data_IF_908540788535
#
_entry.id   IF_908540788535
#
_cell.length_a   1.000
_cell.length_b   1.000
_cell.length_c   1.000
_cell.angle_alpha   90.00
_cell.angle_beta   90.00
_cell.angle_gamma   90.00
#
_symmetry.space_group_name_H-M   'P 1'
#
loop_
_entity.id
_entity.type
_entity.pdbx_description
1 polymer ?
#
# COMPACT_ATOMS: atom_id res chain seq x y z
N UNK A 1 -13.14 -3.47 -6.46
CA UNK A 1 -11.83 -4.22 -6.14
C UNK A 1 -12.21 -4.91 -4.61
N UNK A 2 -11.90 -5.88 -4.46
CA UNK A 2 -11.77 -6.77 -3.36
C UNK A 2 -10.34 -7.07 -3.00
N UNK A 3 -9.75 -7.17 -1.82
CA UNK A 3 -7.78 -7.33 -1.33
C UNK A 3 -8.15 -8.19 -0.39
N UNK A 4 -7.50 -9.06 0.04
CA UNK A 4 -7.06 -10.13 1.30
C UNK A 4 -6.01 -10.17 0.87
N UNK A 5 -5.05 -9.98 1.93
CA UNK A 5 -4.12 -10.21 2.67
C UNK A 5 -3.57 -10.97 3.82
N UNK A 6 -2.93 -11.83 3.97
CA UNK A 6 -3.01 -13.07 4.73
C UNK A 6 -1.67 -12.61 5.63
N UNK A 7 -1.63 -12.14 6.55
CA UNK A 7 0.12 -11.64 7.74
C UNK A 7 0.28 -13.66 8.03
N UNK A 8 1.59 -13.14 8.59
CA UNK A 8 2.45 -14.44 9.82
C UNK A 8 1.32 -14.44 10.93
N UNK A 9 1.23 -13.07 11.40
CA UNK A 9 0.84 -13.01 12.76
C UNK A 9 -0.81 -12.01 12.74
N UNK A 10 -1.40 -11.53 13.96
CA UNK A 10 -2.17 -10.95 13.66
C UNK A 10 -1.70 -9.25 13.29
N UNK A 11 -2.75 -8.81 12.53
CA UNK A 11 -2.48 -7.57 12.11
C UNK A 11 -2.70 -6.37 13.40
N UNK A 12 -1.29 -5.67 13.64
CA UNK A 12 -1.44 -4.54 15.01
C UNK A 12 -0.94 -3.16 14.31
N UNK A 13 -2.47 -2.86 13.58
CA UNK A 13 -3.11 -1.47 13.07
C UNK A 13 -2.15 -0.29 14.12
N UNK A 14 -2.42 -0.83 15.45
CA UNK A 14 -1.12 0.38 16.70
C UNK A 14 -0.18 0.73 16.43
N UNK A 15 0.51 -0.17 16.18
CA UNK A 15 2.35 -0.49 15.71
C UNK A 15 2.85 -0.15 14.38
N UNK A 16 1.70 -0.79 13.65
CA UNK A 16 2.06 -0.67 12.16
C UNK A 16 1.12 0.11 11.17
N UNK A 17 1.24 0.36 10.15
CA UNK A 17 0.50 0.62 8.99
C UNK A 17 0.73 -0.18 7.62
N UNK A 18 -0.44 -0.44 6.99
CA UNK A 18 -0.38 -1.08 5.92
C UNK A 18 -0.53 -0.23 4.60
N UNK A 19 -0.07 -0.27 3.44
CA UNK A 19 -0.60 0.12 2.84
C UNK A 19 -0.67 -0.69 1.28
N UNK A 20 -1.40 -0.46 0.54
CA UNK A 20 -1.83 -0.31 -1.01
C UNK A 20 -1.46 0.15 -1.88
N UNK A 21 -0.42 0.74 -2.78
CA UNK A 21 -0.25 1.40 -3.75
C UNK A 21 -0.90 1.16 -5.27
N UNK A 22 -1.72 2.13 -5.27
CA UNK A 22 -2.17 1.95 -6.74
C UNK A 22 -1.61 2.65 -8.19
N UNK A 23 -1.34 2.02 -9.23
CA UNK A 23 -1.25 2.75 -10.10
C UNK A 23 -1.31 2.50 -11.55
N UNK A 24 -1.61 3.13 -12.93
CA UNK A 24 -1.35 2.77 -13.97
C UNK A 24 -0.86 2.72 -15.03
N UNK A 25 0.63 2.89 -14.23
CA UNK A 25 1.88 3.41 -14.48
C UNK A 25 2.73 1.73 -14.37
N UNK A 26 2.98 0.81 -15.50
CA UNK A 26 3.74 -0.40 -15.38
C UNK A 26 4.98 -0.04 -14.41
N UNK A 27 5.99 1.17 -14.67
CA UNK A 27 6.90 1.33 -13.92
C UNK A 27 6.77 1.80 -13.03
N UNK A 28 5.58 1.73 -12.13
CA UNK A 28 5.67 2.56 -10.74
C UNK A 28 6.63 1.94 -9.65
N UNK A 29 6.50 3.04 -8.85
CA UNK A 29 7.73 2.45 -7.94
C UNK A 29 7.48 3.28 -6.50
N UNK A 30 7.60 2.44 -5.78
CA UNK A 30 7.38 2.29 -4.01
C UNK A 30 8.74 2.30 -3.46
N UNK A 31 8.95 3.14 -2.22
CA UNK A 31 10.06 2.58 -1.37
C UNK A 31 10.05 1.17 -1.05
N UNK A 32 10.75 0.48 -1.09
CA UNK A 32 10.61 -0.68 -0.98
C UNK A 32 11.90 -1.23 0.58
N UNK A 33 11.18 -2.25 1.25
CA UNK A 33 12.54 -2.93 2.63
C UNK A 33 13.56 -2.65 2.51
N UNK A 34 14.49 -3.27 3.21
CA UNK A 34 16.00 -3.54 3.05
C UNK A 34 16.52 -4.74 2.73
N UNK A 35 17.11 -4.91 2.47
CA UNK A 35 18.47 -4.28 2.06
C UNK A 35 18.27 -3.03 0.55
N UNK A 36 16.78 -3.40 -0.36
CA UNK A 36 16.68 -2.69 -1.60
C UNK A 36 16.81 -1.57 -1.64
N UNK A 37 16.39 -0.92 -0.24
CA UNK A 37 16.11 0.66 -0.28
C UNK A 37 16.36 0.30 1.59
N UNK A 38 17.19 1.88 1.69
CA UNK A 38 17.16 2.70 3.10
C UNK A 38 17.31 3.68 2.91
N UNK A 39 17.41 4.28 2.17
CA UNK A 39 17.25 6.17 1.72
C UNK A 39 15.94 6.68 2.14
N UNK A 40 14.95 6.11 1.46
CA UNK A 40 13.64 6.75 1.46
C UNK A 40 12.85 5.77 2.68
N UNK A 41 11.76 6.47 3.39
CA UNK A 41 10.46 5.81 3.67
C UNK A 41 9.50 5.23 3.45
N UNK A 42 8.97 4.58 3.15
CA UNK A 42 7.02 4.33 3.06
C UNK A 42 6.41 5.86 3.63
N UNK A 43 6.27 6.66 3.42
CA UNK A 43 5.21 7.86 4.19
C UNK A 43 4.17 8.51 2.77
N UNK A 44 2.84 8.84 4.03
CA UNK A 44 1.95 9.68 3.01
C UNK A 44 2.73 10.55 2.07
N UNK A 45 2.21 11.26 1.18
CA UNK A 45 2.57 12.55 0.43
C UNK A 45 2.05 13.44 1.43
N UNK A 46 3.06 14.60 1.33
CA UNK A 46 3.03 15.76 2.15
C UNK A 46 3.36 15.41 3.71
N UNK A 47 3.50 14.73 4.04
CA UNK A 47 4.45 14.04 5.44
C UNK A 47 5.75 14.32 5.43
N UNK A 48 5.89 15.42 6.62
CA UNK A 48 7.60 15.78 6.22
C UNK A 48 8.82 14.38 6.46
N UNK A 49 9.22 14.17 5.63
CA UNK A 49 10.26 12.82 5.66
C UNK A 49 11.76 13.00 7.00
N UNK A 50 11.76 11.94 7.28
CA UNK A 50 13.20 11.59 8.39
C UNK A 50 14.10 11.27 7.62
N UNK A 51 14.17 11.02 6.39
CA UNK A 51 15.27 10.36 5.31
C UNK A 51 14.87 10.85 4.41
N UNK A 52 16.40 11.67 3.44
CA UNK A 52 15.71 11.85 2.00
C UNK A 52 15.12 13.04 1.76
N UNK A 53 14.40 13.75 0.53
CA UNK A 53 14.04 15.46 0.37
C UNK A 53 12.56 14.72 0.23
N UNK A 54 11.19 15.90 0.36
CA UNK A 54 10.76 15.65 0.13
C UNK A 54 10.15 16.24 -1.59
N UNK A 55 10.85 16.53 -2.08
CA UNK A 55 11.59 16.51 -3.70
C UNK A 55 11.44 15.59 -3.97
N UNK A 56 12.26 14.78 -3.69
CA UNK A 56 12.96 13.59 -4.38
C UNK A 56 11.52 12.50 -4.19
N UNK A 57 11.14 12.76 -2.76
CA UNK A 57 9.78 11.51 -2.75
C UNK A 57 9.20 12.02 -4.36
N UNK A 58 8.39 12.92 -4.24
CA UNK A 58 7.06 13.39 -5.56
C UNK A 58 7.96 13.49 -7.01
N UNK A 59 9.63 13.10 -7.29
CA UNK A 59 9.95 13.33 -8.36
C UNK A 59 10.09 11.77 -8.65
N UNK A 60 10.30 10.69 -7.89
CA UNK A 60 11.28 9.47 -7.83
C UNK A 60 9.84 8.41 -7.42
N UNK A 61 8.51 8.71 -6.74
CA UNK A 61 7.77 7.80 -5.97
C UNK A 61 6.46 8.15 -6.50
N UNK A 62 5.93 9.41 -5.68
CA UNK A 62 4.27 9.52 -5.99
C UNK A 62 4.07 9.60 -7.72
N UNK A 63 4.57 10.89 -8.03
CA UNK A 63 4.55 11.17 -9.25
C UNK A 63 4.17 9.36 -10.30
N UNK A 64 4.62 8.63 -9.91
CA UNK A 64 3.70 7.33 -10.80
C UNK A 64 2.89 6.58 -9.90
N UNK A 65 2.28 7.24 -8.73
CA UNK A 65 1.34 6.84 -8.22
C UNK A 65 -0.54 6.99 -8.57
N UNK A 66 -1.29 6.64 -8.77
CA UNK A 66 -2.48 6.69 -9.01
C UNK A 66 -3.44 6.84 -7.83
N UNK A 67 -2.96 6.44 -6.31
CA UNK A 67 -3.61 7.00 -5.11
C UNK A 67 -3.04 5.23 -4.32
N UNK A 68 -3.24 5.42 -3.28
CA UNK A 68 -3.14 4.43 -2.13
C UNK A 68 -4.24 4.33 -1.24
N UNK A 69 -4.26 2.53 -0.55
CA UNK A 69 -5.25 2.60 0.81
C UNK A 69 -3.60 2.64 2.08
N UNK A 70 -4.17 3.44 2.96
CA UNK A 70 -3.60 2.70 4.04
C UNK A 70 -4.61 2.15 4.86
N UNK A 71 -4.03 1.23 5.61
CA UNK A 71 -4.71 0.58 7.11
C UNK A 71 -4.05 1.19 8.04
N UNK A 72 -4.87 1.56 8.74
CA UNK A 72 -4.36 2.40 10.37
C UNK A 72 -5.35 2.43 11.21
N UNK A 73 -5.02 2.40 12.43
CA UNK A 73 -6.30 2.21 13.47
C UNK A 73 -7.75 2.75 13.36
N UNK A 74 -7.81 3.75 12.66
CA UNK A 74 -9.27 4.53 12.35
C UNK A 74 -9.64 3.52 11.39
N UNK A 75 -9.13 2.58 10.49
CA UNK A 75 -9.54 1.87 9.51
C UNK A 75 -8.99 1.58 8.37
N UNK A 76 -9.72 1.69 7.29
CA UNK A 76 -9.28 1.82 5.75
C UNK A 76 -9.66 3.33 5.38
N UNK A 77 -8.30 3.71 5.01
CA UNK A 77 -8.42 4.60 4.10
C UNK A 77 -8.13 4.93 2.70
N UNK A 78 -8.77 5.35 1.57
CA UNK A 78 -8.31 5.75 0.37
C UNK A 78 -7.82 7.35 0.07
N UNK A 79 -6.34 7.20 -0.83
CA UNK A 79 -6.40 8.91 -1.14
C UNK A 79 -5.64 8.52 -2.27
N UNK A 80 -6.60 9.65 -3.02
CA UNK A 80 -6.68 9.79 -4.84
C UNK A 80 -5.35 10.38 -5.19
N UNK A 81 -4.73 10.15 -6.15
CA UNK A 81 -3.65 10.73 -7.06
C UNK A 81 -4.15 12.08 -7.94
N UNK A 82 -3.35 12.77 -8.99
CA UNK A 82 -2.21 13.19 -9.03
C UNK A 82 -1.70 13.49 -7.59
N UNK A 83 -0.53 12.73 -7.60
CA UNK A 83 0.34 13.48 -6.23
C UNK A 83 1.33 15.27 -6.45
N UNK A 84 1.08 15.91 -6.09
CA UNK A 84 1.95 17.04 -6.52
C UNK A 84 2.29 17.81 -5.53
N UNK A 85 3.79 18.25 -5.32
CA UNK A 85 4.11 19.14 -4.03
C UNK A 85 2.88 20.08 -3.85
N UNK A 86 3.14 20.63 -2.57
CA UNK A 86 2.28 21.87 -2.17
C UNK A 86 0.74 21.71 -2.53
N UNK A 87 0.20 20.39 -3.26
CA UNK A 87 -1.36 20.14 -3.09
C UNK A 87 -2.25 19.25 -1.72
N UNK A 88 -3.05 19.64 -1.34
CA UNK A 88 -3.44 19.35 -0.08
C UNK A 88 -4.29 17.89 -0.02
N UNK A 89 -4.18 16.40 0.25
CA UNK A 89 -4.59 15.65 -0.34
C UNK A 89 -5.48 15.52 0.56
N UNK A 90 -6.78 15.04 0.24
CA UNK A 90 -7.80 14.46 1.06
C UNK A 90 -8.50 12.76 0.58
N UNK A 91 -8.24 12.36 2.12
CA UNK A 91 -8.70 11.13 2.54
C UNK A 91 -9.88 10.98 2.89
N UNK A 92 -10.58 9.35 2.05
CA UNK A 92 -11.43 8.88 2.33
C UNK A 92 -12.00 7.81 2.56
N UNK A 93 -12.46 7.71 3.69
CA UNK A 93 -12.66 6.34 4.64
C UNK A 93 -13.92 5.43 3.52
N UNK A 94 -12.98 4.12 3.82
CA UNK A 94 -13.60 3.23 2.96
C UNK A 94 -14.62 2.21 4.19
N UNK A 95 -13.45 2.04 5.41
CA UNK A 95 -14.89 1.12 5.95
C UNK A 95 -13.87 1.15 7.67
N UNK A 96 -14.54 1.12 9.23
CA UNK A 96 -13.56 1.36 10.20
C UNK A 96 -13.11 -0.12 9.98
N UNK A 97 -11.86 -0.08 10.97
CA UNK A 97 -11.05 -1.56 11.19
C UNK A 97 -12.20 -2.59 11.94
N UNK A 98 -12.47 -3.75 11.68
CA UNK A 98 -12.65 -4.72 12.55
C UNK A 98 -12.26 -5.87 13.62
N UNK A 99 -12.51 -6.21 13.99
CA UNK A 99 -11.68 -6.98 15.19
C UNK A 99 -9.50 -7.47 14.58
N UNK A 100 -8.90 -7.08 14.89
CA UNK A 100 -7.78 -7.83 14.55
C UNK A 100 -7.72 -8.97 14.29
N UNK A 101 -7.05 -9.63 12.87
CA UNK A 101 -6.76 -10.89 12.56
C UNK A 101 -5.64 -10.83 12.00
N UNK A 102 -5.54 -12.33 11.51
CA UNK A 102 -4.26 -12.45 10.10
C UNK A 102 -4.48 -12.11 9.08
N UNK A 103 -5.33 -12.06 8.28
CA UNK A 103 -6.04 -11.47 7.33
C UNK A 103 -6.65 -9.83 7.38
N UNK A 104 -6.09 -8.82 6.64
CA UNK A 104 -6.29 -7.62 6.54
C UNK A 104 -7.66 -7.87 5.12
N UNK A 105 -8.67 -7.59 5.15
CA UNK A 105 -9.92 -7.36 4.00
C UNK A 105 -10.40 -6.48 4.02
N UNK A 106 -10.51 -5.40 2.74
CA UNK A 106 -11.31 -4.55 2.36
C UNK A 106 -11.56 -4.54 0.92
N UNK A 107 -13.13 -4.17 0.74
CA UNK A 107 -13.27 -3.53 -0.43
C UNK A 107 -13.49 -2.07 -1.02
N UNK A 108 -13.22 -1.67 -2.27
CA UNK A 108 -13.55 -0.22 -2.29
C UNK A 108 -13.76 -0.79 -3.87
N UNK A 109 -14.68 0.62 -4.24
CA UNK A 109 -14.84 1.21 -5.61
C UNK A 109 -13.63 1.66 -6.34
N UNK A 110 -12.92 1.20 -7.60
CA UNK A 110 -11.81 1.69 -8.26
C UNK A 110 -11.83 3.01 -8.82
N UNK A 111 -13.39 3.56 -8.64
CA UNK A 111 -13.25 5.22 -9.28
C UNK A 111 -13.29 5.98 -7.81
N UNK A 112 -12.91 5.29 -7.13
CA UNK A 112 -12.48 5.99 -5.76
C UNK A 112 -11.15 6.73 -6.05
N UNK A 113 -9.98 6.14 -6.54
CA UNK A 113 -8.84 6.06 -6.93
C UNK A 113 -8.58 6.53 -8.53
N UNK A 114 -9.56 5.78 -9.51
CA UNK A 114 -9.04 6.13 -11.06
C UNK A 114 -10.11 6.90 -11.55
N UNK A 115 -10.95 7.79 -10.88
CA UNK A 115 -12.46 8.49 -11.22
C UNK A 115 -13.17 7.67 -12.22
N UNK A 116 -13.82 8.36 -13.08
CA UNK A 116 -14.45 7.61 -14.21
C UNK A 116 -13.55 6.96 -15.27
N UNK A 117 -12.41 7.32 -15.59
CA UNK A 117 -11.14 6.68 -16.29
C UNK A 117 -10.81 5.30 -16.01
N UNK A 118 -11.63 4.77 -15.44
CA UNK A 118 -10.54 3.02 -14.79
C UNK A 118 -9.79 2.21 -16.11
N UNK A 119 -8.18 2.50 -15.72
CA UNK A 119 -7.21 1.86 -16.52
C UNK A 119 -7.78 0.49 -16.87
N UNK A 120 -7.21 -0.06 -17.93
CA UNK A 120 -7.54 -1.54 -18.63
C UNK A 120 -6.91 -2.75 -17.42
N UNK A 121 -5.59 -2.29 -17.18
CA UNK A 121 -4.22 -2.77 -16.27
C UNK A 121 -4.13 -1.90 -15.07
N UNK A 122 -3.98 -2.58 -13.64
CA UNK A 122 -3.98 -1.84 -12.65
C UNK A 122 -3.27 -2.64 -11.74
N UNK A 123 -1.91 -1.62 -12.15
CA UNK A 123 -0.34 -1.81 -10.99
C UNK A 123 -0.46 -1.94 -9.18
N UNK A 124 -0.16 -2.75 -8.76
CA UNK A 124 -0.25 -2.88 -7.22
C UNK A 124 0.91 -2.98 -6.63
N UNK A 125 1.27 -2.56 -5.85
CA UNK A 125 1.91 -3.07 -4.59
C UNK A 125 1.34 -3.01 -2.68
N UNK A 126 1.83 -3.89 -2.11
CA UNK A 126 1.23 -4.04 -0.82
C UNK A 126 2.50 -4.03 0.05
N UNK A 127 2.32 -3.13 0.90
CA UNK A 127 3.76 -2.89 1.88
C UNK A 127 2.90 -2.90 3.75
N UNK A 128 4.06 -3.92 3.86
CA UNK A 128 3.64 -3.56 5.78
C UNK A 128 5.31 -2.40 6.16
N UNK A 129 4.60 -1.50 7.11
CA UNK A 129 5.33 -0.67 7.66
C UNK A 129 5.46 -0.35 9.10
N UNK A 130 6.32 -0.91 9.96
CA UNK A 130 6.55 -0.29 11.60
C UNK A 130 6.09 0.49 11.44
N UNK A 131 4.84 1.53 11.93
CA UNK A 131 4.67 2.35 12.33
C UNK A 131 5.17 3.18 13.77
N UNK A 132 6.34 3.41 13.96
CA UNK A 132 6.87 3.86 15.40
C UNK A 132 6.83 5.65 15.43
N UNK A 133 6.27 6.31 16.35
CA UNK A 133 6.54 7.72 16.15
C UNK A 133 8.45 8.29 16.11
N UNK A 134 8.71 8.90 15.73
CA UNK A 134 10.24 9.66 15.17
C UNK A 134 11.28 8.87 14.55
N UNK A 135 10.68 7.37 14.07
CA UNK A 135 11.37 6.30 13.61
C UNK A 135 11.11 6.64 12.06
N UNK A 136 12.48 6.19 11.64
CA UNK A 136 12.19 6.28 10.05
C UNK A 136 11.35 4.92 9.27
N UNK A 137 10.25 5.13 8.54
CA UNK A 137 9.29 4.65 8.14
C UNK A 137 9.50 3.46 7.37
N UNK A 138 10.64 2.56 7.59
CA UNK A 138 10.93 1.82 6.59
C UNK A 138 10.15 0.65 6.47
N UNK A 139 9.75 0.10 5.14
CA UNK A 139 9.36 -0.65 5.01
C UNK A 139 9.98 -1.88 5.80
N UNK A 140 8.94 -2.98 6.40
CA UNK A 140 9.39 -4.01 7.02
C UNK A 140 9.21 -4.97 5.43
N UNK A 141 8.20 -5.55 5.06
CA UNK A 141 7.71 -6.51 3.86
C UNK A 141 7.08 -5.98 2.83
N UNK A 142 7.05 -6.14 1.84
CA UNK A 142 6.46 -6.15 0.46
C UNK A 142 5.83 -7.52 -0.13
N UNK A 143 5.00 -7.62 -1.44
CA UNK A 143 4.68 -8.25 -2.61
C UNK A 143 6.10 -9.11 -2.99
N UNK A 144 6.28 -10.61 -2.86
CA UNK A 144 7.15 -11.20 -3.97
C UNK A 144 7.32 -10.39 -5.20
N UNK A 145 6.03 -10.04 -5.98
CA UNK A 145 6.46 -9.74 -7.39
C UNK A 145 5.99 -8.04 -7.27
N UNK A 146 7.17 -7.71 -7.77
CA UNK A 146 7.42 -6.52 -7.92
C UNK A 146 6.41 -5.73 -9.19
N UNK A 147 5.45 -5.13 -9.02
CA UNK A 147 4.55 -4.27 -9.99
C UNK A 147 3.61 -5.47 -10.69
N UNK A 148 2.97 -6.00 -9.28
CA UNK A 148 2.07 -6.99 -9.96
C UNK A 148 0.84 -6.44 -10.46
N UNK A 149 0.33 -7.06 -10.81
CA UNK A 149 -1.63 -5.97 -12.17
C UNK A 149 -2.23 -7.25 -11.93
N UNK A 150 -3.60 -6.44 -12.06
CA UNK A 150 -4.86 -6.99 -12.31
C UNK A 150 -5.60 -6.41 -13.73
N UNK A 151 -6.34 -7.14 -14.44
CA UNK A 151 -7.29 -6.34 -15.32
C UNK A 151 -8.38 -6.13 -14.53
N UNK A 152 -8.91 -4.97 -15.32
CA UNK A 152 -10.07 -4.32 -14.86
C UNK A 152 -11.42 -5.04 -15.25
N UNK A 153 -11.56 -6.14 -15.99
CA UNK A 153 -12.38 -7.27 -16.24
C UNK A 153 -12.98 -7.52 -14.70
N UNK A 154 -14.74 -7.02 -14.47
CA UNK A 154 -14.90 -8.30 -13.33
C UNK A 154 -14.75 -9.78 -13.74
N UNK A 155 -14.52 -10.22 -12.44
CA UNK A 155 -13.76 -11.77 -12.00
C UNK A 155 -12.50 -11.90 -12.16
N UNK A 156 -12.02 -11.37 -12.88
CA UNK A 156 -10.58 -10.86 -12.83
C UNK A 156 -10.08 -11.56 -11.51
N UNK A 157 -9.11 -12.35 -11.08
CA UNK A 157 -8.71 -12.53 -9.47
C UNK A 157 -7.00 -12.49 -10.06
N UNK A 158 -6.30 -12.13 -9.32
CA UNK A 158 -4.56 -12.59 -8.51
C UNK A 158 -4.28 -13.14 -7.60
N UNK A 159 -3.28 -14.06 -7.25
CA UNK A 159 -3.17 -14.33 -5.89
C UNK A 159 -1.87 -14.38 -5.60
N UNK A 160 -1.11 -13.94 -4.72
CA UNK A 160 0.87 -13.88 -4.96
C UNK A 160 0.97 -14.54 -3.93
N UNK A 161 1.49 -15.70 -3.52
CA UNK A 161 1.65 -15.94 -2.25
C UNK A 161 3.47 -15.53 -2.10
N UNK A 162 3.86 -15.47 -0.63
CA UNK A 162 5.09 -15.00 -0.47
C UNK A 162 5.49 -16.32 0.62
N UNK A 163 6.95 -16.84 0.71
CA UNK A 163 7.19 -17.19 1.71
C UNK A 163 7.46 -16.48 3.48
N UNK A 164 7.41 -17.65 4.30
CA UNK A 164 7.46 -16.82 5.76
C UNK A 164 8.55 -16.40 5.82
N UNK A 165 8.88 -14.97 6.20
CA UNK A 165 10.28 -15.00 6.89
C UNK A 165 10.47 -14.88 8.53
N UNK A 166 11.09 -15.60 8.83
CA UNK A 166 10.98 -15.54 10.43
C UNK A 166 11.76 -14.58 10.93
N UNK A 167 12.45 -13.98 10.24
CA UNK A 167 13.01 -12.82 10.86
C UNK A 167 12.46 -11.45 10.79
N UNK A 168 11.13 -11.49 10.51
CA UNK A 168 10.56 -10.39 10.70
C UNK A 168 9.48 -10.14 11.73
N UNK A 169 8.71 -9.22 11.96
CA UNK A 169 7.57 -9.49 13.06
C UNK A 169 6.47 -10.07 12.16
N UNK A 170 5.87 -11.18 13.16
CA UNK A 170 4.42 -11.80 12.73
C UNK A 170 3.80 -11.06 11.95
N UNK A 171 3.72 -9.59 12.50
CA UNK A 171 2.28 -9.01 12.07
C UNK A 171 2.90 -8.01 10.99
N UNK A 172 4.01 -8.21 10.50
CA UNK A 172 4.19 -7.59 9.21
C UNK A 172 4.53 -8.18 8.08
N UNK A 173 5.18 -9.22 8.39
CA UNK A 173 5.29 -10.76 7.34
C UNK A 173 3.85 -11.32 6.27
N UNK A 174 4.12 -10.96 5.55
CA UNK A 174 2.91 -11.30 4.27
C UNK A 174 3.37 -11.98 3.45
N UNK A 175 2.17 -13.01 3.81
CA UNK A 175 2.10 -14.46 3.56
C UNK A 175 1.64 -14.58 2.44
N UNK A 176 0.51 -13.99 1.42
CA UNK A 176 -0.75 -14.05 0.46
C UNK A 176 -0.87 -12.72 0.81
N UNK A 177 -1.53 -12.40 -0.72
CA UNK A 177 -2.38 -11.40 -1.27
C UNK A 177 -3.18 -11.64 -2.71
N UNK A 178 -4.48 -11.72 -2.06
CA UNK A 178 -5.44 -11.90 -3.01
C UNK A 178 -6.53 -10.43 -3.54
N UNK A 179 -6.10 -10.42 -4.88
CA UNK A 179 -6.73 -9.12 -5.19
C UNK A 179 -8.01 -9.78 -6.24
N UNK A 180 -9.07 -9.37 -6.61
CA UNK A 180 -10.22 -9.52 -7.59
C UNK A 180 -10.88 -8.05 -7.73
N UNK A 181 -11.16 -8.47 -8.87
CA UNK A 181 -12.63 -7.10 -9.36
C UNK A 181 -14.01 -8.28 -9.23
N UNK A 182 -14.45 -7.05 -8.81
CA UNK A 182 -16.22 -7.83 -8.87
C UNK A 182 -16.79 -6.46 -9.15
#
# INVERSE_FOLDING_TARGET
MVVEVTLRGTMEATANRYFMVLSSDPVFKVPYPPPDNISYELIEPGTTPLLGSITDYYTNYYSTWSGYIAVEPGGFFSVAGPFVEGVTITRESISTLGEPSTKITFNFRLSRIFGASIPSTIYFDFLSVPWQTDQPKLPADRLTSTNAYISKVVSSAITITDEENLSLDAATDILKCTVSIQ
#
